data_IF_760530428711
#
_entry.id   IF_760530428711
#
_cell.length_a   1.000
_cell.length_b   1.000
_cell.length_c   1.000
_cell.angle_alpha   90.00
_cell.angle_beta   90.00
_cell.angle_gamma   90.00
#
_symmetry.space_group_name_H-M   'P 1'
#
loop_
_entity.id
_entity.type
_entity.pdbx_description
1 polymer ?
#
# COMPACT_ATOMS: atom_id res chain seq x y z
N UNK A 1 13.90 10.24 0.54
CA UNK A 1 12.76 11.44 0.20
C UNK A 1 12.80 11.15 -1.37
N UNK A 2 11.56 10.81 -1.83
CA UNK A 2 11.18 10.43 -3.09
C UNK A 2 10.93 11.86 -3.65
N UNK A 3 11.39 12.27 -4.98
CA UNK A 3 11.05 13.89 -5.88
C UNK A 3 10.47 13.30 -6.66
N UNK A 4 8.83 13.85 -6.83
CA UNK A 4 7.95 13.69 -7.83
C UNK A 4 7.97 14.95 -8.60
N UNK A 5 8.39 15.10 -10.15
CA UNK A 5 8.21 16.34 -10.94
C UNK A 5 6.56 16.13 -11.73
N UNK A 6 6.24 17.29 -11.60
CA UNK A 6 4.62 17.69 -12.50
C UNK A 6 4.97 19.06 -12.93
N UNK A 7 4.66 19.14 -14.17
CA UNK A 7 4.53 20.51 -14.82
C UNK A 7 5.94 21.12 -14.94
N UNK A 8 7.53 20.79 -14.17
CA UNK A 8 8.35 21.31 -14.12
C UNK A 8 8.91 21.89 -12.84
N UNK A 9 7.72 21.95 -11.68
CA UNK A 9 7.29 21.87 -10.45
C UNK A 9 8.35 20.03 -9.97
N UNK A 10 8.76 20.55 -8.76
CA UNK A 10 9.48 19.40 -8.01
C UNK A 10 8.93 19.62 -6.56
N UNK A 11 8.10 18.29 -6.22
CA UNK A 11 7.58 17.61 -4.98
C UNK A 11 8.23 16.83 -4.47
N UNK A 12 8.70 17.38 -3.03
CA UNK A 12 9.08 16.42 -2.46
C UNK A 12 8.20 15.35 -1.05
N UNK A 13 8.47 14.00 -0.80
CA UNK A 13 8.05 13.49 0.03
C UNK A 13 8.59 12.43 0.93
N UNK A 14 8.61 11.59 1.52
CA UNK A 14 8.56 10.30 1.99
C UNK A 14 8.24 9.42 1.62
N UNK A 15 6.43 9.37 0.92
CA UNK A 15 6.13 8.54 0.61
C UNK A 15 5.09 9.19 -0.80
N UNK A 16 5.29 8.53 -1.87
CA UNK A 16 4.39 9.15 -2.56
C UNK A 16 3.50 7.79 -3.26
N UNK A 17 2.18 8.19 -2.65
CA UNK A 17 0.90 7.12 -3.31
C UNK A 17 0.07 7.57 -4.54
N UNK A 18 -0.17 6.78 -5.74
CA UNK A 18 -0.55 7.04 -6.51
C UNK A 18 -2.18 6.00 -6.38
N UNK A 19 -3.10 6.68 -6.72
CA UNK A 19 -4.48 5.56 -6.34
C UNK A 19 -5.33 6.22 -8.18
N UNK A 20 -6.29 5.93 -8.31
CA UNK A 20 -7.02 5.52 -9.41
C UNK A 20 -6.99 7.04 -10.10
N UNK A 21 -7.17 8.01 -9.45
CA UNK A 21 -7.44 9.53 -9.67
C UNK A 21 -6.62 10.45 -8.60
N UNK A 22 -5.89 9.83 -7.99
CA UNK A 22 -5.20 10.76 -6.81
C UNK A 22 -3.57 10.55 -6.83
N UNK A 23 -2.84 11.42 -7.00
CA UNK A 23 -1.39 11.55 -6.23
C UNK A 23 -0.85 12.41 -5.29
N UNK A 24 -0.44 11.49 -4.03
CA UNK A 24 -0.08 11.90 -2.47
C UNK A 24 1.13 11.77 -2.31
N UNK A 25 1.67 12.95 -2.00
CA UNK A 25 2.72 13.15 -1.25
C UNK A 25 2.82 13.39 0.30
N UNK A 26 3.37 12.09 1.08
CA UNK A 26 3.26 12.48 2.58
C UNK A 26 5.17 12.31 3.35
N UNK A 27 4.73 13.00 4.54
CA UNK A 27 5.90 13.18 5.03
C UNK A 27 5.68 12.42 6.40
N UNK A 28 6.25 11.28 6.78
CA UNK A 28 5.66 10.87 8.40
C UNK A 28 3.98 10.10 8.04
N UNK A 29 3.28 11.22 8.40
CA UNK A 29 1.29 10.67 8.76
C UNK A 29 0.98 12.04 8.31
N UNK A 30 1.63 13.45 7.64
CA UNK A 30 1.25 14.51 7.48
C UNK A 30 1.26 14.23 5.41
N UNK A 31 -0.03 14.72 4.85
CA UNK A 31 0.10 14.87 3.04
C UNK A 31 0.88 16.64 3.40
N UNK A 32 2.06 16.33 2.28
CA UNK A 32 2.37 17.93 2.15
C UNK A 32 1.94 18.15 1.07
N UNK A 33 1.51 17.18 -0.29
CA UNK A 33 1.05 17.79 -1.60
C UNK A 33 0.01 16.78 -1.76
N UNK A 34 -1.07 17.14 -2.35
CA UNK A 34 -2.32 16.07 -3.10
C UNK A 34 -2.32 16.76 -4.38
N UNK A 35 -3.00 15.65 -5.03
CA UNK A 35 -3.58 16.40 -6.65
C UNK A 35 -4.67 15.05 -7.08
N UNK A 36 -5.54 16.13 -7.43
CA UNK A 36 -6.76 15.16 -7.36
C UNK A 36 -7.16 15.53 -9.26
N UNK A 37 -8.04 14.19 -9.28
CA UNK A 37 -8.99 14.61 -10.61
C UNK A 37 -7.90 14.06 -11.63
N UNK A 38 -6.66 13.15 -11.45
CA UNK A 38 -5.79 13.22 -12.52
C UNK A 38 -6.17 11.72 -12.96
N UNK A 39 -6.53 12.67 -14.80
CA UNK A 39 -7.06 11.23 -15.50
C UNK A 39 -5.38 11.09 -16.20
N UNK A 40 -4.34 12.08 -16.67
CA UNK A 40 -3.55 11.34 -17.41
C UNK A 40 -1.79 11.22 -16.14
N UNK A 41 -2.02 10.33 -15.77
CA UNK A 41 -0.46 9.96 -15.08
C UNK A 41 0.74 10.29 -15.63
N UNK A 42 0.90 10.39 -16.99
CA UNK A 42 2.47 10.47 -17.83
C UNK A 42 2.60 11.43 -17.40
N UNK A 43 2.41 12.73 -17.42
CA UNK A 43 2.67 13.59 -16.65
C UNK A 43 3.46 14.01 -15.01
N UNK A 44 3.56 12.79 -14.61
CA UNK A 44 4.06 12.71 -12.55
C UNK A 44 5.09 11.98 -13.40
N UNK A 45 6.19 12.26 -12.75
CA UNK A 45 7.40 11.54 -13.20
C UNK A 45 8.13 11.41 -11.78
N UNK A 46 8.89 10.44 -11.52
CA UNK A 46 9.83 10.13 -10.07
C UNK A 46 10.93 10.01 -10.58
N UNK A 47 12.06 10.81 -9.96
CA UNK A 47 13.37 11.43 -9.73
C UNK A 47 13.87 9.84 -9.68
N UNK A 48 15.04 9.35 -9.73
CA UNK A 48 15.89 8.27 -10.11
C UNK A 48 15.18 6.72 -9.85
N UNK A 49 14.41 7.07 -10.75
CA UNK A 49 13.78 5.81 -11.20
C UNK A 49 12.43 5.22 -10.47
N UNK A 50 12.54 5.56 -9.23
CA UNK A 50 11.70 5.68 -8.04
C UNK A 50 10.16 5.21 -8.26
N UNK A 51 9.20 4.50 -7.89
CA UNK A 51 8.06 3.98 -8.15
C UNK A 51 7.71 4.50 -7.58
N UNK A 52 5.91 4.83 -7.25
CA UNK A 52 5.09 4.93 -6.35
C UNK A 52 4.83 3.82 -5.53
N UNK A 53 5.01 4.78 -4.16
CA UNK A 53 4.44 3.74 -2.84
C UNK A 53 2.92 3.40 -3.49
N UNK A 54 2.83 1.79 -2.74
CA UNK A 54 1.67 1.15 -2.72
C UNK A 54 0.55 2.04 -1.29
N UNK A 55 -1.08 2.24 -1.43
CA UNK A 55 -1.71 2.94 -0.47
C UNK A 55 -1.51 2.68 0.54
N UNK A 56 -0.87 3.06 1.64
CA UNK A 56 -0.81 2.43 3.20
C UNK A 56 -2.10 1.42 3.19
N UNK A 57 -1.77 0.02 2.89
CA UNK A 57 -3.13 -0.56 3.30
C UNK A 57 -3.28 0.11 5.27
N UNK A 58 -4.80 0.83 5.40
CA UNK A 58 -5.43 1.54 5.79
C UNK A 58 -5.03 0.71 7.41
N UNK A 59 -4.95 1.08 8.46
CA UNK A 59 -4.93 -0.01 9.93
C UNK A 59 -6.07 -1.10 9.94
N UNK A 60 -6.95 -0.73 9.33
CA UNK A 60 -7.87 -1.67 9.35
C UNK A 60 -7.81 -2.96 7.88
N UNK A 61 -7.00 -3.12 6.82
CA UNK A 61 -6.71 -3.09 6.14
C UNK A 61 -5.72 -4.55 6.39
N UNK A 62 -4.57 -3.82 7.00
CA UNK A 62 -3.15 -4.51 7.78
C UNK A 62 -4.30 -5.21 9.04
N UNK A 63 -5.19 -5.29 9.47
CA UNK A 63 -5.77 -5.87 10.71
C UNK A 63 -6.25 -7.19 10.22
N UNK A 64 -7.20 -6.47 9.01
CA UNK A 64 -8.13 -7.79 8.38
C UNK A 64 -6.84 -8.73 7.61
N UNK A 65 -5.69 -8.39 7.09
CA UNK A 65 -4.90 -9.04 6.89
C UNK A 65 -4.10 -9.90 7.89
N UNK A 66 -3.89 -9.52 8.99
CA UNK A 66 -3.97 -10.43 10.14
C UNK A 66 -4.67 -11.78 10.19
N UNK A 67 -6.03 -11.06 10.38
CA UNK A 67 -6.51 -11.72 10.95
C UNK A 67 -7.49 -12.90 9.69
N UNK A 68 -7.20 -12.66 8.76
CA UNK A 68 -7.14 -13.84 7.47
C UNK A 68 -5.88 -14.71 7.78
N UNK A 69 -4.56 -14.42 7.98
CA UNK A 69 -3.55 -14.94 8.16
C UNK A 69 -3.77 -15.90 10.04
N UNK A 70 -4.51 -15.28 10.67
CA UNK A 70 -4.46 -16.52 12.00
C UNK A 70 -5.68 -17.45 11.39
N UNK A 71 -6.51 -16.86 10.62
CA UNK A 71 -7.52 -18.48 10.35
C UNK A 71 -7.08 -19.18 9.21
N UNK A 72 -6.05 -19.10 8.36
CA UNK A 72 -5.59 -19.64 7.61
C UNK A 72 -4.73 -20.89 8.75
N UNK A 73 -3.91 -20.11 9.59
CA UNK A 73 -2.96 -21.08 10.87
C UNK A 73 -4.28 -21.76 11.34
N UNK A 74 -4.99 -21.44 11.56
CA UNK A 74 -5.65 -21.97 12.29
C UNK A 74 -7.11 -23.32 11.80
N UNK A 75 -6.95 -22.97 10.58
CA UNK A 75 -7.89 -24.01 9.46
C UNK A 75 -6.41 -25.24 9.17
N UNK A 76 -5.43 -25.15 8.73
CA UNK A 76 -4.56 -25.54 8.95
C UNK A 76 -4.29 -26.76 10.30
N UNK A 77 -4.08 -26.10 11.32
CA UNK A 77 -4.23 -26.81 13.04
C UNK A 77 -5.19 -28.11 12.58
N UNK A 78 -6.36 -27.06 12.35
CA UNK A 78 -7.87 -28.25 12.45
C UNK A 78 -7.54 -29.37 11.64
N UNK A 79 -6.91 -29.30 10.41
CA UNK A 79 -7.09 -30.25 9.28
C UNK A 79 -6.13 -31.08 10.01
N UNK A 80 -4.82 -30.80 10.78
CA UNK A 80 -3.81 -31.32 10.89
C UNK A 80 -4.61 -32.40 12.07
N UNK A 81 -5.24 -31.98 13.86
CA UNK A 81 -5.78 -32.81 14.64
C UNK A 81 -7.28 -33.27 13.75
N UNK A 82 -7.53 -33.43 12.80
CA UNK A 82 -8.29 -33.93 12.57
C UNK A 82 -8.12 -35.30 11.26
N UNK A 83 -6.83 -35.34 10.78
CA UNK A 83 -5.77 -36.62 10.50
C UNK A 83 -5.34 -37.21 11.85
N UNK A 84 -4.42 -36.61 12.55
CA UNK A 84 -4.09 -37.31 13.83
C UNK A 84 -5.68 -38.04 14.23
N UNK A 85 -6.79 -37.93 14.37
CA UNK A 85 -7.58 -38.46 15.15
C UNK A 85 -8.14 -39.21 14.03
N UNK A 86 -8.10 -39.33 12.60
CA UNK A 86 -9.38 -40.52 11.96
C UNK A 86 -8.23 -41.62 11.59
N UNK A 87 -6.98 -41.71 12.09
CA UNK A 87 -5.76 -42.88 11.99
C UNK A 87 -5.94 -43.66 13.18
N UNK A 88 -6.44 -43.78 14.23
CA UNK A 88 -6.14 -44.38 15.38
C UNK A 88 -7.83 -45.75 15.43
#
# INVERSE_FOLDING_TARGET
MKTLTFKGEEFQAEKIIKTDSEVMGLVGSTVIFSFRGITDFSKFTLADGAEFDAEPASEEQQQIAEILLEQAKMKQDIATLKEASAGA
#
